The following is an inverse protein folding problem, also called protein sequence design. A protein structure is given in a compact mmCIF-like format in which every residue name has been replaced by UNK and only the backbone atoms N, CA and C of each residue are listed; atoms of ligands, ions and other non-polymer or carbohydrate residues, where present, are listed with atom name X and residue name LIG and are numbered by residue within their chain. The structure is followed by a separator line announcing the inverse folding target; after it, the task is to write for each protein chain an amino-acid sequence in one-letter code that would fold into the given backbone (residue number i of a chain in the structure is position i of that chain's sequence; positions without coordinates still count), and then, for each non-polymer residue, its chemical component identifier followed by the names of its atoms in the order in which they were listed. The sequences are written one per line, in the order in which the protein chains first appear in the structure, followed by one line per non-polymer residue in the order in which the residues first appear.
data_IF_537540507247
#
_entry.id   IF_537540507247
#
_cell.length_a   1.000
_cell.length_b   1.000
_cell.length_c   1.000
_cell.angle_alpha   90.00
_cell.angle_beta   90.00
_cell.angle_gamma   90.00
#
_symmetry.space_group_name_H-M   'P 1'
#
loop_
_entity.id
_entity.type
_entity.pdbx_description
1 polymer ?
#
# COMPACT_ATOMS: atom_id res chain seq x y z
N UNK A 1 38.82 2.34 -26.83
CA UNK A 1 38.06 3.04 -25.56
C UNK A 1 36.85 3.44 -26.24
N UNK A 2 37.36 4.37 -27.08
CA UNK A 2 35.60 4.70 -27.94
C UNK A 2 34.86 3.75 -28.22
N UNK A 3 34.76 2.65 -28.87
CA UNK A 3 34.36 1.89 -29.38
C UNK A 3 33.64 0.83 -28.55
N UNK A 4 34.11 0.32 -27.57
CA UNK A 4 33.48 -0.29 -25.91
C UNK A 4 32.41 0.68 -25.70
N UNK A 5 32.68 1.68 -25.50
CA UNK A 5 31.65 2.44 -24.45
C UNK A 5 30.94 2.43 -25.72
N UNK A 6 30.77 2.82 -26.81
CA UNK A 6 29.50 2.44 -27.89
C UNK A 6 28.66 1.71 -28.16
N UNK A 7 29.49 0.47 -28.01
CA UNK A 7 28.92 -0.74 -27.49
C UNK A 7 28.24 -1.09 -26.50
N UNK A 8 28.88 -0.71 -25.55
CA UNK A 8 28.11 -0.65 -24.05
C UNK A 8 27.21 -0.08 -24.03
N UNK A 9 27.21 1.29 -24.52
CA UNK A 9 25.99 2.22 -24.68
C UNK A 9 24.71 1.82 -26.18
N UNK A 10 25.52 0.83 -26.62
CA UNK A 10 24.13 0.05 -27.55
C UNK A 10 23.25 -0.46 -27.46
N UNK A 11 24.15 -1.66 -26.18
CA UNK A 11 23.49 -2.94 -25.24
C UNK A 11 22.49 -2.48 -24.22
N UNK A 12 22.99 -1.39 -23.41
CA UNK A 12 22.44 -0.20 -22.55
C UNK A 12 20.88 0.32 -23.22
N UNK A 13 21.09 0.53 -24.48
CA UNK A 13 20.37 1.53 -25.26
C UNK A 13 18.94 0.48 -25.56
N UNK A 14 19.35 -0.80 -25.91
CA UNK A 14 18.78 -2.30 -27.03
C UNK A 14 18.05 -3.22 -25.56
N UNK A 15 18.94 -2.71 -24.01
CA UNK A 15 18.21 -3.38 -23.19
C UNK A 15 17.01 -2.50 -22.68
N UNK A 16 17.43 -0.88 -22.39
CA UNK A 16 16.71 -0.04 -22.03
C UNK A 16 15.05 -0.19 -23.17
N UNK A 17 15.47 -0.21 -24.40
CA UNK A 17 13.86 -0.66 -25.20
C UNK A 17 13.69 -1.99 -25.27
N UNK A 18 14.34 -2.86 -25.00
CA UNK A 18 13.81 -3.82 -24.50
C UNK A 18 12.86 -4.35 -23.06
N UNK A 19 13.27 -3.68 -21.95
CA UNK A 19 12.53 -3.61 -21.05
C UNK A 19 11.33 -3.34 -21.22
N UNK A 20 10.51 -4.28 -21.05
CA UNK A 20 9.02 -3.87 -20.66
C UNK A 20 8.05 -3.22 -20.56
N UNK A 21 7.56 -1.92 -21.15
CA UNK A 21 6.58 -1.29 -20.57
C UNK A 21 7.12 -0.70 -19.80
N UNK A 22 7.80 0.52 -20.02
CA UNK A 22 8.22 1.79 -19.25
C UNK A 22 7.26 2.45 -18.15
N UNK A 23 6.32 2.51 -19.35
CA UNK A 23 5.25 3.58 -18.58
C UNK A 23 4.10 2.73 -18.65
N UNK A 24 3.66 2.03 -18.87
CA UNK A 24 2.31 0.64 -19.77
C UNK A 24 2.38 -0.18 -19.09
N UNK A 25 0.80 -0.91 -19.49
CA UNK A 25 0.31 -2.03 -18.97
C UNK A 25 0.28 -3.06 -20.08
N UNK A 26 1.30 -4.52 -19.98
CA UNK A 26 1.70 -5.13 -21.04
C UNK A 26 0.31 -5.59 -20.98
N UNK A 27 -0.04 -5.76 -22.94
CA UNK A 27 -1.00 -6.60 -23.21
C UNK A 27 -0.65 -7.97 -23.13
N UNK A 28 -1.35 -9.26 -22.93
CA UNK A 28 -1.26 -10.15 -23.03
C UNK A 28 -0.03 -11.38 -24.41
N UNK A 29 -0.43 -10.32 -25.62
CA UNK A 29 0.26 -10.44 -26.63
C UNK A 29 1.81 -9.89 -26.68
N UNK A 30 2.34 -9.15 -25.53
CA UNK A 30 3.41 -8.79 -25.46
C UNK A 30 3.17 -7.09 -25.94
N UNK A 31 2.31 -6.23 -26.24
CA UNK A 31 1.97 -4.98 -26.64
C UNK A 31 2.12 -3.48 -25.16
N UNK A 32 2.15 -2.55 -25.56
CA UNK A 32 1.97 -1.97 -24.19
C UNK A 32 0.90 -0.82 -24.48
N UNK A 33 0.23 -0.76 -23.86
CA UNK A 33 -1.10 0.76 -23.69
C UNK A 33 -0.85 1.32 -22.10
N UNK A 34 -0.70 2.79 -22.64
CA UNK A 34 -0.76 3.62 -21.68
C UNK A 34 -2.14 3.19 -19.78
N UNK A 35 -1.66 3.48 -18.76
CA UNK A 35 -2.84 3.49 -17.46
C UNK A 35 -4.41 3.90 -17.99
N UNK A 36 -3.73 5.19 -18.16
CA UNK A 36 -5.22 5.89 -19.32
C UNK A 36 -6.29 5.25 -20.33
N UNK A 37 -5.22 4.35 -20.28
CA UNK A 37 -6.03 3.39 -21.66
C UNK A 37 -6.74 1.79 -21.15
N UNK A 38 -5.99 2.33 -20.06
CA UNK A 38 -7.24 0.46 -19.30
C UNK A 38 -8.47 0.86 -18.60
N UNK A 39 -9.67 -0.10 -19.21
CA UNK A 39 -10.97 0.63 -18.56
C UNK A 39 -12.05 1.61 -19.19
N UNK A 40 -10.94 2.26 -20.36
CA UNK A 40 -11.65 3.52 -20.62
C UNK A 40 -12.67 3.45 -21.66
N UNK A 41 -12.97 2.22 -22.20
CA UNK A 41 -13.77 2.06 -23.09
C UNK A 41 -13.22 2.35 -24.43
N UNK A 42 -12.34 2.24 -24.65
CA UNK A 42 -11.20 2.21 -25.91
C UNK A 42 -10.53 1.16 -26.00
N UNK A 43 -10.78 0.11 -26.93
CA UNK A 43 -10.17 -1.34 -27.04
C UNK A 43 -8.82 -0.79 -27.75
N UNK A 44 -7.43 -0.56 -26.94
CA UNK A 44 -5.84 -0.28 -27.05
C UNK A 44 -5.55 -1.52 -27.16
N UNK A 45 -5.63 -2.73 -26.33
CA UNK A 45 -5.43 -4.21 -26.80
C UNK A 45 -5.75 -4.71 -27.55
N UNK A 46 -4.99 -5.20 -28.53
CA UNK A 46 -5.24 -6.22 -29.50
C UNK A 46 -6.36 -7.47 -29.62
N UNK A 47 -6.26 -8.16 -28.11
CA UNK A 47 -7.52 -8.56 -27.39
C UNK A 47 -8.58 -8.26 -26.39
N UNK A 48 -9.06 -6.54 -26.61
CA UNK A 48 -9.79 -6.15 -26.09
C UNK A 48 -9.53 -6.65 -24.38
N UNK A 49 -8.36 -7.21 -23.73
CA UNK A 49 -8.14 -7.50 -22.35
C UNK A 49 -8.18 -6.42 -21.79
N UNK A 50 -7.77 -5.01 -22.16
CA UNK A 50 -8.23 -3.48 -21.10
C UNK A 50 -8.94 -3.15 -20.78
N UNK A 51 -10.13 -3.26 -21.77
CA UNK A 51 -11.79 -3.68 -21.17
C UNK A 51 -12.44 -4.71 -20.56
N UNK A 52 -11.59 -5.91 -20.45
CA UNK A 52 -12.08 -6.78 -19.72
C UNK A 52 -11.69 -6.85 -18.51
N UNK A 53 -13.17 -7.32 -17.70
CA UNK A 53 -12.66 -7.15 -16.31
C UNK A 53 -12.54 -6.09 -15.50
N UNK A 54 -13.25 -5.27 -15.96
CA UNK A 54 -13.19 -3.97 -15.31
C UNK A 54 -13.77 -3.63 -13.85
N UNK A 55 -13.29 -4.23 -12.84
CA UNK A 55 -14.04 -3.74 -11.77
C UNK A 55 -13.14 -3.01 -10.49
N UNK A 56 -14.15 -2.48 -9.69
CA UNK A 56 -13.52 -1.15 -8.53
C UNK A 56 -14.49 -0.94 -7.46
N UNK A 57 -14.21 -0.95 -6.22
CA UNK A 57 -15.01 -0.19 -4.86
C UNK A 57 -14.82 1.00 -4.81
N UNK A 58 -15.92 1.38 -4.63
CA UNK A 58 -16.37 3.08 -4.59
C UNK A 58 -16.61 4.16 -3.01
N UNK A 59 -16.08 4.61 -2.68
CA UNK A 59 -16.25 5.50 -1.23
C UNK A 59 -16.08 4.48 -0.22
N UNK A 60 -16.81 4.75 0.86
CA UNK A 60 -16.88 4.22 2.36
C UNK A 60 -17.61 3.11 2.35
N UNK A 61 -18.97 2.75 1.65
CA UNK A 61 -19.82 1.88 1.57
C UNK A 61 -19.25 0.78 0.86
N UNK A 62 -17.64 0.85 0.39
CA UNK A 62 -17.77 -0.20 -0.73
C UNK A 62 -18.37 -0.83 -1.39
N UNK A 63 -18.83 0.19 -2.37
CA UNK A 63 -19.87 0.01 -3.73
C UNK A 63 -19.41 -0.99 -4.45
N UNK A 64 -19.49 -2.04 -5.29
CA UNK A 64 -18.98 -2.63 -6.38
C UNK A 64 -19.45 -2.40 -7.20
N UNK A 65 -18.52 -1.52 -8.42
CA UNK A 65 -18.76 -1.17 -9.61
C UNK A 65 -17.96 -2.02 -10.66
N UNK A 66 -18.96 -2.08 -11.63
CA UNK A 66 -17.95 -2.66 -12.90
C UNK A 66 -18.27 -1.76 -14.20
N UNK A 67 -17.01 -1.91 -15.25
CA UNK A 67 -17.56 -0.61 -16.25
C UNK A 67 -18.16 -1.68 -17.28
N UNK A 68 -18.91 -0.44 -17.51
CA UNK A 68 -19.62 -1.31 -19.21
C UNK A 68 -19.27 -1.10 -20.18
N UNK A 69 -18.70 -1.77 -21.33
CA UNK A 69 -18.10 -1.14 -22.40
C UNK A 69 -19.54 -0.57 -23.51
N UNK A 70 -20.46 -1.53 -23.67
CA UNK A 70 -22.05 -0.84 -23.77
C UNK A 70 -22.10 0.34 -23.78
N UNK A 71 -22.29 1.19 -22.31
CA UNK A 71 -22.48 2.39 -21.80
C UNK A 71 -21.45 3.34 -21.79
N UNK A 72 -20.42 2.85 -21.71
CA UNK A 72 -19.20 3.51 -22.16
C UNK A 72 -18.84 4.40 -20.42
N UNK A 73 -19.35 3.69 -19.14
CA UNK A 73 -20.03 3.76 -17.81
C UNK A 73 -19.57 2.62 -16.49
N UNK A 74 -19.04 3.10 -15.82
CA UNK A 74 -19.20 2.67 -14.47
C UNK A 74 -20.44 2.62 -13.87
N UNK A 75 -21.01 1.10 -13.92
CA UNK A 75 -21.99 0.64 -13.13
C UNK A 75 -21.94 -0.32 -11.74
N UNK A 76 -23.00 -0.13 -11.20
CA UNK A 76 -23.05 -0.51 -9.90
C UNK A 76 -23.51 -1.95 -10.07
N UNK A 77 -23.17 -2.97 -9.28
CA UNK A 77 -23.99 -4.07 -8.91
C UNK A 77 -25.07 -4.88 -8.40
N UNK A 78 -26.10 -5.06 -9.00
CA UNK A 78 -27.40 -5.59 -8.06
C UNK A 78 -26.87 -6.47 -7.57
N UNK A 79 -28.04 -6.59 -6.33
CA UNK A 79 -27.56 -7.56 -4.99
C UNK A 79 -28.35 -8.90 -5.12
N UNK A 80 -29.54 -8.74 -6.39
CA UNK A 80 -30.14 -9.96 -6.68
C UNK A 80 -29.53 -11.38 -7.60
N UNK A 81 -29.51 -12.21 -6.93
CA UNK A 81 -28.61 -13.44 -7.14
C UNK A 81 -27.30 -13.58 -6.81
N UNK A 82 -27.06 -12.71 -5.43
CA UNK A 82 -25.41 -12.86 -5.03
C UNK A 82 -25.47 -13.48 -3.53
N UNK A 83 -24.26 -14.68 -3.60
CA UNK A 83 -24.57 -15.20 -2.14
C UNK A 83 -23.26 -15.01 -1.24
N UNK A 84 -23.30 -15.37 -0.12
CA UNK A 84 -21.50 -14.84 0.31
C UNK A 84 -20.62 -15.60 -0.46
N UNK A 85 -20.74 -17.25 -0.75
CA UNK A 85 -20.08 -18.14 -1.51
C UNK A 85 -19.42 -17.54 -2.89
N UNK A 86 -20.99 -16.85 -3.58
CA UNK A 86 -20.66 -16.12 -4.74
C UNK A 86 -19.48 -15.16 -4.60
N UNK A 87 -19.46 -14.60 -3.72
CA UNK A 87 -18.73 -13.23 -2.95
C UNK A 87 -17.53 -13.73 -3.06
N UNK A 88 -17.10 -15.16 -2.36
CA UNK A 88 -16.02 -15.75 -1.94
C UNK A 88 -14.79 -16.59 -2.63
N UNK A 89 -15.90 -16.83 -4.10
CA UNK A 89 -15.69 -17.47 -5.13
C UNK A 89 -15.06 -16.62 -5.84
N UNK A 90 -14.06 -16.65 -7.44
CA UNK A 90 -14.05 -15.94 -8.57
C UNK A 90 -15.20 -15.47 -9.13
N UNK A 91 -14.80 -14.45 -9.42
CA UNK A 91 -15.10 -13.30 -10.72
C UNK A 91 -16.00 -13.96 -12.14
N UNK A 92 -16.57 -15.04 -11.94
CA UNK A 92 -17.03 -15.96 -13.08
C UNK A 92 -18.32 -16.06 -13.63
N UNK A 93 -19.29 -15.10 -12.37
CA UNK A 93 -20.61 -15.05 -12.84
C UNK A 93 -21.01 -13.40 -14.00
N UNK A 94 -21.54 -13.28 -15.12
CA UNK A 94 -21.74 -12.11 -15.47
C UNK A 94 -22.73 -11.21 -14.36
N UNK A 95 -22.19 -9.96 -14.06
CA UNK A 95 -23.07 -9.62 -12.80
C UNK A 95 -24.09 -8.60 -13.46
N UNK A 96 -25.58 -8.61 -12.57
CA UNK A 96 -26.72 -8.21 -13.51
C UNK A 96 -26.33 -6.51 -13.40
N UNK A 97 -25.72 -6.02 -14.91
CA UNK A 97 -25.42 -3.99 -14.46
C UNK A 97 -26.64 -3.44 -14.92
N UNK A 98 -27.02 -2.49 -13.89
CA UNK A 98 -28.84 -1.49 -14.32
C UNK A 98 -27.85 -0.76 -14.00
N UNK A 99 -29.01 0.71 -14.48
CA UNK A 99 -28.96 1.96 -14.38
C UNK A 99 -29.24 1.49 -12.94
N UNK A 100 -30.20 1.55 -12.43
CA UNK A 100 -31.35 1.67 -10.73
C UNK A 100 -31.38 -0.27 -10.71
N UNK A 101 -30.83 -0.45 -9.51
CA UNK A 101 -31.26 -1.71 -8.48
C UNK A 101 -32.58 -2.24 -8.28
N UNK A 102 -33.35 -2.92 -8.53
CA UNK A 102 -34.44 -3.25 -7.67
C UNK A 102 -34.58 -3.17 -6.27
N UNK A 103 -34.95 -2.23 -5.82
CA UNK A 103 -35.06 -2.02 -4.57
C UNK A 103 -34.03 -0.96 -4.12
N UNK A 104 -33.52 -0.72 -4.66
CA UNK A 104 -31.96 0.36 -4.26
C UNK A 104 -31.00 -0.69 -3.85
N UNK A 105 -31.23 -2.07 -4.23
CA UNK A 105 -30.10 -3.39 -3.25
C UNK A 105 -29.08 -3.30 -4.38
N UNK A 106 -28.15 -2.90 -3.58
CA UNK A 106 -26.49 -3.14 -4.50
C UNK A 106 -25.29 -4.12 -3.76
N UNK A 107 -24.57 -4.29 -4.37
CA UNK A 107 -23.45 -5.51 -3.58
C UNK A 107 -22.51 -4.50 -3.21
N UNK A 108 -21.95 -4.92 -1.88
CA UNK A 108 -20.86 -4.16 -1.34
C UNK A 108 -19.59 -5.44 -0.53
N UNK A 109 -18.57 -4.95 -1.09
CA UNK A 109 -17.20 -5.81 -0.59
C UNK A 109 -16.24 -5.26 -0.12
N UNK A 110 -16.85 -5.84 1.46
CA UNK A 110 -16.03 -5.35 2.43
C UNK A 110 -14.77 -6.13 2.78
N UNK A 111 -13.62 -5.67 3.14
CA UNK A 111 -12.33 -5.90 3.10
C UNK A 111 -12.64 -6.77 4.88
N UNK A 112 -12.15 -8.03 4.32
CA UNK A 112 -12.35 -8.80 5.57
C UNK A 112 -11.57 -8.53 6.83
N UNK A 113 -10.58 -7.15 7.02
CA UNK A 113 -9.81 -6.65 8.05
C UNK A 113 -10.66 -6.60 9.24
N UNK A 114 -10.33 -7.40 10.14
CA UNK A 114 -11.57 -7.83 11.40
C UNK A 114 -10.83 -6.26 12.19
N UNK A 115 -12.53 -6.50 12.85
CA UNK A 115 -12.54 -5.04 13.96
C UNK A 115 -11.88 -5.62 14.75
N UNK A 116 -10.38 -5.27 14.60
CA UNK A 116 -9.24 -5.65 16.14
C UNK A 116 -9.60 -4.10 17.20
N UNK A 117 -9.96 -4.52 18.23
CA UNK A 117 -9.93 -3.51 19.30
C UNK A 117 -8.25 -3.21 19.47
N UNK A 118 -7.96 -2.33 18.30
CA UNK A 118 -6.00 -1.67 18.89
C UNK A 118 -6.60 -1.11 20.17
N UNK A 119 -5.65 -0.68 21.27
CA UNK A 119 -5.00 -0.06 22.00
C UNK A 119 -5.41 1.32 21.22
N UNK A 120 -6.17 2.33 21.83
CA UNK A 120 -6.37 3.62 21.58
C UNK A 120 -5.23 4.33 22.17
N UNK A 121 -4.49 3.74 22.30
CA UNK A 121 -3.12 4.41 22.92
C UNK A 121 -3.05 6.24 22.63
N UNK A 122 -2.68 7.48 23.17
CA UNK A 122 -2.95 8.30 23.42
C UNK A 122 -1.29 8.85 23.27
N UNK A 123 -0.35 8.39 23.93
CA UNK A 123 1.12 8.41 23.64
C UNK A 123 1.79 7.29 22.92
N UNK A 124 3.13 7.48 22.62
CA UNK A 124 4.44 6.60 22.07
C UNK A 124 4.81 5.65 23.17
N UNK A 125 3.59 4.29 23.12
CA UNK A 125 4.26 3.68 24.26
C UNK A 125 4.11 2.08 23.91
N UNK A 126 4.51 1.12 24.34
CA UNK A 126 5.00 -0.33 23.86
C UNK A 126 3.43 -0.95 23.49
N UNK A 127 3.36 -1.30 22.43
CA UNK A 127 2.32 -1.73 21.74
C UNK A 127 1.87 -3.71 22.26
N UNK A 128 0.45 -3.49 22.61
CA UNK A 128 0.71 -5.49 23.18
C UNK A 128 0.50 -5.88 21.63
N UNK A 129 0.64 -7.28 21.67
CA UNK A 129 0.10 -8.07 20.84
C UNK A 129 -0.74 -8.38 20.28
N UNK A 130 -0.86 -8.51 19.47
CA UNK A 130 -2.15 -7.84 18.28
C UNK A 130 -2.81 -6.83 18.17
N UNK A 131 -2.10 -5.77 18.72
CA UNK A 131 -3.13 -4.33 18.54
C UNK A 131 -3.16 -4.23 17.15
N UNK A 132 -1.85 -4.18 16.27
CA UNK A 132 -1.01 -4.08 15.67
C UNK A 132 -0.93 -5.08 14.14
N UNK A 133 -1.69 -5.81 13.94
CA UNK A 133 -1.64 -7.49 13.37
C UNK A 133 -1.30 -7.24 11.82
N UNK A 134 -0.94 -6.22 11.35
CA UNK A 134 -0.95 -5.91 9.96
C UNK A 134 0.59 -5.25 10.60
N UNK A 135 1.22 -5.12 11.17
CA UNK A 135 2.40 -4.42 11.23
C UNK A 135 3.22 -5.48 11.10
N UNK A 136 4.65 -5.61 10.48
CA UNK A 136 5.99 -6.36 9.78
C UNK A 136 6.62 -5.84 10.16
N UNK A 137 8.14 -6.63 10.76
CA UNK A 137 9.50 -6.07 11.05
C UNK A 137 10.10 -6.55 9.34
N UNK A 138 10.71 -5.68 8.83
CA UNK A 138 11.94 -6.27 7.22
C UNK A 138 12.99 -6.23 7.81
N UNK A 139 13.35 -7.49 8.09
CA UNK A 139 14.78 -7.22 8.08
C UNK A 139 15.79 -8.19 7.57
N UNK A 140 17.16 -7.60 7.42
CA UNK A 140 18.10 -7.99 6.40
C UNK A 140 19.35 -8.45 7.41
N UNK A 141 20.10 -9.35 7.61
CA UNK A 141 21.31 -10.11 8.05
C UNK A 141 20.67 -10.17 9.47
N UNK A 142 19.46 -10.32 9.82
CA UNK A 142 19.06 -10.49 11.44
C UNK A 142 18.57 -9.65 11.93
N UNK A 143 18.97 -8.11 11.54
CA UNK A 143 18.28 -6.75 11.94
C UNK A 143 17.25 -6.13 11.52
N UNK A 144 16.46 -5.52 12.25
CA UNK A 144 15.45 -4.69 11.38
C UNK A 144 16.29 -3.57 10.80
N UNK A 145 15.41 -3.51 9.82
CA UNK A 145 15.37 -2.21 8.77
C UNK A 145 14.62 -1.04 8.57
N UNK A 146 12.90 -1.86 8.50
CA UNK A 146 11.99 -1.07 8.27
C UNK A 146 11.27 -1.82 8.65
N UNK A 147 9.66 -1.29 8.91
CA UNK A 147 8.56 -1.64 8.44
C UNK A 147 7.78 -1.74 7.50
N UNK A 148 6.86 -2.40 7.43
CA UNK A 148 5.58 -2.73 6.51
C UNK A 148 4.21 -3.13 6.94
N UNK A 149 3.47 -2.78 6.06
CA UNK A 149 1.88 -3.14 6.35
C UNK A 149 1.83 -4.61 5.52
N UNK A 150 1.19 -5.48 6.29
CA UNK A 150 0.30 -6.57 5.47
C UNK A 150 -0.88 -5.92 4.86
N UNK A 151 -1.27 -6.32 3.33
CA UNK A 151 -2.56 -5.72 2.86
C UNK A 151 -3.46 -7.21 2.10
N UNK A 152 -2.59 -8.28 2.11
CA UNK A 152 -3.14 -9.32 1.64
C UNK A 152 -1.91 -10.98 2.07
N UNK A 153 -2.57 -12.05 2.31
CA UNK A 153 -1.61 -13.12 2.65
C UNK A 153 -0.39 -13.19 2.29
N UNK A 154 -0.24 -12.73 0.62
CA UNK A 154 1.26 -12.44 -0.11
C UNK A 154 1.67 -11.00 0.14
N UNK A 155 1.53 -10.71 0.49
CA UNK A 155 2.07 -8.66 -0.22
C UNK A 155 2.06 -8.01 1.06
N UNK A 156 3.48 -7.13 1.30
CA UNK A 156 3.58 -6.33 2.38
C UNK A 156 3.82 -5.12 1.33
N UNK A 157 3.19 -4.07 1.87
CA UNK A 157 3.55 -2.54 1.47
C UNK A 157 4.74 -1.79 2.86
N UNK A 158 5.69 -1.34 2.01
CA UNK A 158 6.63 -0.42 2.31
C UNK A 158 6.91 0.77 1.99
N UNK A 159 8.12 1.27 2.30
CA UNK A 159 8.81 2.32 1.46
C UNK A 159 9.79 1.58 0.35
N UNK A 160 9.74 2.51 -0.67
CA UNK A 160 11.30 1.78 -2.23
C UNK A 160 12.64 2.41 -1.15
N UNK A 161 12.45 3.40 -0.78
CA UNK A 161 14.24 3.84 0.22
C UNK A 161 14.36 2.67 0.94
N UNK A 162 13.47 2.14 1.70
CA UNK A 162 13.67 0.62 2.84
C UNK A 162 14.63 -0.42 1.73
N UNK A 163 14.03 -0.46 0.56
CA UNK A 163 14.39 -1.40 -0.49
C UNK A 163 15.35 -1.53 -1.58
N UNK A 164 15.92 -0.03 -1.88
CA UNK A 164 16.76 0.29 -2.90
C UNK A 164 17.54 -0.28 -2.74
N UNK A 165 18.72 -0.21 -1.44
CA UNK A 165 19.72 -0.62 -0.74
C UNK A 165 20.34 -2.17 -0.96
N UNK A 166 19.00 -2.76 -1.20
CA UNK A 166 19.32 -4.24 -0.83
C UNK A 166 17.96 -4.53 -2.01
N UNK A 167 17.92 -5.02 -3.00
CA UNK A 167 17.00 -5.24 -4.14
C UNK A 167 17.42 -7.19 -4.39
N UNK A 168 17.81 -8.25 -3.33
CA UNK A 168 18.13 -9.27 -3.68
C UNK A 168 16.50 -10.00 -2.87
N UNK A 169 16.02 -10.36 -3.27
CA UNK A 169 14.69 -10.95 -2.26
C UNK A 169 15.83 -11.26 -1.41
N UNK A 170 16.23 -12.57 -1.80
CA UNK A 170 16.94 -13.37 -0.54
C UNK A 170 17.61 -12.72 0.51
N UNK A 171 18.02 -11.45 0.51
CA UNK A 171 18.20 -10.41 1.61
C UNK A 171 17.32 -10.36 2.82
N UNK A 172 16.30 -10.42 2.50
CA UNK A 172 15.09 -10.41 3.42
C UNK A 172 14.41 -11.38 4.14
N UNK A 173 14.30 -11.03 5.28
CA UNK A 173 13.49 -11.95 6.00
C UNK A 173 12.35 -11.25 6.46
N UNK A 174 11.12 -11.24 6.18
CA UNK A 174 9.87 -10.86 7.12
C UNK A 174 9.08 -11.58 8.07
N UNK A 175 9.02 -10.72 9.12
CA UNK A 175 8.52 -10.61 10.41
C UNK A 175 6.99 -10.48 10.87
N UNK A 176 6.24 -10.81 11.20
CA UNK A 176 4.21 -10.75 11.62
C UNK A 176 4.48 -11.45 12.74
N UNK A 177 3.03 -10.83 13.51
CA UNK A 177 2.90 -11.08 14.49
C UNK A 177 3.84 -10.93 15.86
N UNK A 178 4.75 -10.21 15.84
CA UNK A 178 5.55 -10.07 17.06
C UNK A 178 6.11 -8.50 17.78
N UNK A 179 6.17 -8.30 18.44
CA UNK A 179 5.83 -7.00 18.91
C UNK A 179 7.27 -6.62 19.94
N UNK A 180 8.51 -7.16 19.89
CA UNK A 180 9.53 -7.55 20.70
C UNK A 180 10.60 -8.16 20.26
N UNK A 181 12.04 -8.34 20.42
CA UNK A 181 12.92 -8.81 19.98
C UNK A 181 12.71 -10.01 19.76
N UNK A 182 12.34 -10.64 21.17
CA UNK A 182 12.36 -12.06 21.31
C UNK A 182 11.26 -13.01 20.15
N UNK A 183 10.32 -12.14 19.63
CA UNK A 183 9.10 -12.61 19.19
C UNK A 183 9.56 -13.62 17.87
N UNK A 184 10.99 -13.34 16.86
CA UNK A 184 11.74 -13.80 16.16
C UNK A 184 11.92 -15.18 16.38
N UNK A 185 12.01 -15.48 17.60
CA UNK A 185 12.26 -16.94 18.15
C UNK A 185 11.14 -17.94 18.28
N UNK A 186 9.81 -17.51 18.28
CA UNK A 186 8.57 -18.28 18.53
C UNK A 186 7.96 -18.15 17.09
N UNK A 187 8.10 -17.07 16.18
CA UNK A 187 7.40 -16.35 15.02
C UNK A 187 8.84 -17.09 13.68
N UNK A 188 8.63 -17.98 12.73
CA UNK A 188 9.31 -17.84 11.82
C UNK A 188 8.87 -16.87 10.65
N UNK A 189 10.26 -16.43 10.51
CA UNK A 189 10.41 -15.86 8.86
C UNK A 189 9.76 -15.90 7.51
N UNK A 190 8.73 -15.30 6.85
CA UNK A 190 8.83 -15.35 6.16
C UNK A 190 9.84 -14.98 4.80
N UNK A 191 10.06 -15.86 3.74
CA UNK A 191 10.94 -15.52 2.81
C UNK A 191 10.01 -14.15 1.49
N UNK A 192 10.94 -13.62 0.80
CA UNK A 192 10.53 -13.01 -0.07
C UNK A 192 11.06 -13.62 -1.15
N UNK A 193 9.53 -13.42 -2.27
CA UNK A 193 10.03 -13.84 -3.32
C UNK A 193 10.17 -12.90 -4.66
N UNK A 194 9.56 -11.69 -4.22
CA UNK A 194 9.51 -10.59 -5.09
C UNK A 194 9.79 -8.71 -4.47
N UNK A 195 10.76 -8.24 -4.87
CA UNK A 195 10.50 -6.51 -4.03
C UNK A 195 10.66 -5.94 -5.34
N UNK A 196 9.35 -5.00 -5.71
CA UNK A 196 8.55 -4.40 -6.51
C UNK A 196 8.92 -2.84 -6.05
N UNK A 197 9.32 -2.02 -6.37
CA UNK A 197 10.20 -0.59 -6.01
C UNK A 197 8.97 0.36 -7.02
N UNK A 198 8.44 1.58 -6.83
CA UNK A 198 8.08 2.11 -7.71
C UNK A 198 8.94 2.71 -8.83
N UNK A 199 8.36 2.35 -10.21
CA UNK A 199 9.45 2.98 -10.95
C UNK A 199 10.01 4.09 -11.21
N UNK A 200 8.70 5.08 -10.87
CA UNK A 200 9.25 6.90 -11.05
C UNK A 200 10.09 7.14 -9.97
N UNK A 201 10.61 6.01 -8.80
CA UNK A 201 11.20 6.43 -7.52
C UNK A 201 12.06 7.50 -7.44
N UNK A 202 11.84 8.55 -6.66
CA UNK A 202 13.50 9.34 -6.94
C UNK A 202 14.15 9.65 -5.09
N UNK A 203 14.83 9.07 -4.91
CA UNK A 203 15.58 8.74 -4.24
C UNK A 203 15.93 10.06 -3.12
N UNK A 204 16.26 11.20 -4.04
CA UNK A 204 16.79 13.34 -3.87
C UNK A 204 15.47 13.99 -3.37
N UNK A 205 14.90 13.19 -4.03
CA UNK A 205 13.01 14.43 -3.75
C UNK A 205 11.77 12.99 -2.81
N UNK A 206 12.39 11.79 -2.78
CA UNK A 206 11.88 11.06 -2.20
C UNK A 206 10.25 11.00 -2.40
N UNK A 207 10.29 11.06 -4.21
CA UNK A 207 9.22 10.97 -4.65
C UNK A 207 8.51 9.67 -5.30
N UNK A 208 7.33 8.74 -5.24
CA UNK A 208 6.75 8.17 -5.36
C UNK A 208 7.94 6.75 -4.46
N UNK A 209 7.94 6.94 -3.12
CA UNK A 209 8.63 6.40 -2.04
C UNK A 209 7.45 5.26 -1.66
N UNK A 210 7.10 4.42 -2.77
CA UNK A 210 6.33 3.09 -2.24
C UNK A 210 6.95 2.26 -2.98
N UNK A 211 7.01 0.64 -2.32
CA UNK A 211 7.69 -0.57 -2.59
C UNK A 211 6.55 -1.72 -1.90
N UNK A 212 6.36 -2.88 -3.11
CA UNK A 212 6.03 -4.23 -2.52
C UNK A 212 6.86 -5.00 -2.49
N UNK A 213 6.97 -6.33 -1.33
CA UNK A 213 6.96 -7.27 -1.05
C UNK A 213 6.13 -8.06 -1.59
N UNK A 214 6.58 -9.29 -2.28
CA UNK A 214 5.79 -10.48 -2.70
C UNK A 214 6.21 -11.28 -1.58
N UNK A 215 5.41 -12.17 -1.10
CA UNK A 215 6.25 -13.18 -0.13
C UNK A 215 6.10 -14.56 -0.67
N UNK A 216 6.60 -15.49 -0.64
CA UNK A 216 7.04 -16.73 -1.37
C UNK A 216 5.73 -17.71 -1.13
N UNK A 217 5.26 -17.69 0.32
CA UNK A 217 3.89 -18.42 0.96
C UNK A 217 3.22 -17.46 1.45
N UNK A 218 2.10 -18.21 2.20
CA UNK A 218 1.04 -17.10 2.20
C UNK A 218 1.08 -16.98 3.91
N UNK A 219 1.02 -15.81 4.02
CA UNK A 219 0.87 -15.61 5.51
C UNK A 219 -0.18 -16.26 6.81
N UNK A 220 0.00 -17.17 7.72
CA UNK A 220 -1.14 -17.39 8.66
C UNK A 220 -2.29 -16.41 9.06
N UNK A 221 -2.60 -15.92 7.96
CA UNK A 221 -4.06 -15.13 8.83
C UNK A 221 -5.32 -16.27 9.26
N UNK A 222 -5.23 -16.90 8.96
CA UNK A 222 -6.11 -18.18 9.71
C UNK A 222 -6.08 -18.86 10.81
N UNK A 223 -4.99 -19.51 11.26
CA UNK A 223 -4.25 -19.72 12.61
C UNK A 223 -3.73 -18.46 13.70
N UNK A 224 -3.19 -17.36 12.84
CA UNK A 224 -3.02 -16.76 13.69
C UNK A 224 -3.94 -15.45 14.17
N UNK A 225 -4.06 -15.27 15.18
CA UNK A 225 -4.94 -13.69 15.72
C UNK A 225 -4.28 -12.62 15.46
N UNK A 226 -2.56 -12.88 15.44
CA UNK A 226 -2.01 -11.59 15.53
C UNK A 226 -1.14 -11.21 13.85
N UNK A 227 -1.86 -12.16 13.45
CA UNK A 227 -1.16 -11.73 11.91
C UNK A 227 -2.91 -11.40 10.74
N UNK A 228 -2.71 -10.17 10.37
CA UNK A 228 -3.63 -9.92 9.89
C UNK A 228 -3.72 -8.89 8.64
N UNK A 229 -3.98 -8.50 7.65
CA UNK A 229 -3.96 -7.72 6.54
C UNK A 229 -4.71 -6.10 6.93
N UNK A 230 -4.20 -5.51 7.08
CA UNK A 230 -5.23 -4.06 6.89
C UNK A 230 -5.76 -4.13 5.58
N UNK A 231 -6.89 -3.11 5.28
CA UNK A 231 -7.40 -2.47 4.04
C UNK A 231 -6.35 -1.32 3.75
N UNK A 232 -6.55 -1.62 2.49
CA UNK A 232 -6.44 -0.38 0.87
C UNK A 232 -7.51 0.72 1.12
N UNK A 233 -7.57 2.16 0.94
CA UNK A 233 -8.51 2.43 0.99
C UNK A 233 -8.75 2.71 -0.55
N UNK A 234 -10.12 2.70 -0.24
CA UNK A 234 -11.00 2.83 -1.84
C UNK A 234 -11.12 3.79 -2.28
N UNK A 235 -11.22 3.83 -3.66
CA UNK A 235 -11.32 5.04 -4.89
C UNK A 235 -12.40 5.79 -4.34
N UNK A 236 -11.25 7.01 -4.22
CA UNK A 236 -12.44 8.49 -3.69
C UNK A 236 -13.07 8.10 -1.77
N UNK A 237 -12.07 7.42 -1.20
CA UNK A 237 -12.10 7.68 0.05
C UNK A 237 -11.00 8.97 0.21
N UNK A 238 -11.80 10.18 0.79
CA UNK A 238 -10.87 11.22 1.04
C UNK A 238 -10.92 10.87 2.51
N UNK A 239 -9.21 11.23 3.22
CA UNK A 239 -9.23 11.64 4.07
C UNK A 239 -8.72 13.14 4.37
N UNK A 240 -9.45 13.56 5.37
CA UNK A 240 -9.72 14.82 5.46
C UNK A 240 -8.94 15.48 6.64
N UNK A 241 -8.10 16.53 6.52
CA UNK A 241 -7.39 17.23 7.61
C UNK A 241 -8.19 16.65 9.06
N UNK A 242 -7.30 16.55 9.92
CA UNK A 242 -7.81 16.36 11.56
C UNK A 242 -8.05 15.13 11.46
N UNK A 243 -8.13 14.38 10.57
CA UNK A 243 -8.76 12.79 10.60
C UNK A 243 -7.79 12.34 11.68
N UNK A 244 -8.15 11.77 12.80
CA UNK A 244 -7.43 11.03 13.67
C UNK A 244 -6.66 9.77 13.16
N UNK A 245 -5.20 9.45 13.10
CA UNK A 245 -4.38 8.20 12.35
C UNK A 245 -3.13 7.74 13.86
N UNK A 246 -3.50 6.33 13.66
CA UNK A 246 -2.22 5.44 14.66
C UNK A 246 -0.77 5.15 13.42
N UNK A 247 0.29 5.49 14.30
CA UNK A 247 1.38 4.82 13.52
C UNK A 247 2.02 3.93 14.52
N UNK A 248 2.57 2.78 13.91
CA UNK A 248 3.46 1.91 14.62
C UNK A 248 4.73 1.60 14.01
N UNK A 249 5.26 1.57 14.79
CA UNK A 249 6.95 1.56 14.47
C UNK A 249 7.65 0.62 15.05
N UNK A 250 8.99 -0.25 14.88
CA UNK A 250 10.42 -0.81 15.41
C UNK A 250 10.92 -0.11 16.16
N UNK A 251 11.53 0.06 17.26
CA UNK A 251 12.75 0.99 17.75
C UNK A 251 13.73 0.58 17.11
N UNK A 252 14.46 1.60 16.43
CA UNK A 252 16.22 1.04 16.58
C UNK A 252 16.90 0.62 17.15
N UNK A 253 17.52 -0.74 18.06
CA UNK A 253 18.66 -0.97 18.79
C UNK A 253 17.66 -2.20 19.51
N UNK A 254 17.08 -2.02 20.02
CA UNK A 254 16.07 -2.67 20.77
C UNK A 254 14.33 -2.62 19.97
N UNK A 255 14.33 -3.63 18.86
CA UNK A 255 12.94 -3.39 18.41
C UNK A 255 12.03 -4.02 18.91
N UNK A 256 11.13 -3.41 20.11
CA UNK A 256 9.40 -3.28 20.52
C UNK A 256 8.89 -2.66 19.87
N UNK A 257 7.83 -2.93 19.40
CA UNK A 257 7.18 -2.35 18.17
C UNK A 257 6.52 -1.08 19.57
N UNK A 258 6.25 -0.07 19.06
CA UNK A 258 6.02 1.33 19.75
C UNK A 258 4.58 1.85 18.87
N UNK A 259 3.87 2.59 19.94
CA UNK A 259 2.11 2.95 19.11
C UNK A 259 1.75 4.05 19.22
N UNK A 260 1.63 5.06 18.31
CA UNK A 260 1.66 6.37 18.73
C UNK A 260 0.00 6.83 18.27
N UNK A 261 -1.01 8.28 18.56
CA UNK A 261 -1.78 9.07 17.65
C UNK A 261 -1.25 9.77 17.53
N UNK A 262 -1.78 9.67 16.03
CA UNK A 262 -1.73 11.25 15.01
C UNK A 262 -2.48 11.48 14.66
N UNK A 263 -2.33 12.91 13.68
CA UNK A 263 -3.21 13.77 13.04
C UNK A 263 -2.99 13.94 12.03
N UNK A 264 -3.90 13.69 10.62
CA UNK A 264 -3.54 14.26 9.49
C UNK A 264 -3.34 15.80 9.45
N UNK A 265 -2.70 16.87 8.96
CA UNK A 265 -1.97 17.78 8.02
C UNK A 265 -3.02 18.21 7.22
N UNK A 266 -3.21 19.36 6.78
CA UNK A 266 -3.41 19.63 5.42
C UNK A 266 -2.05 20.04 5.05
N UNK A 267 -2.28 19.96 3.12
CA UNK A 267 -1.16 20.10 2.23
C UNK A 267 -0.28 21.64 2.22
N UNK A 268 -1.16 22.83 2.57
CA UNK A 268 -0.98 23.85 2.78
C UNK A 268 -0.47 24.27 3.96
N UNK A 269 -0.63 23.19 5.07
CA UNK A 269 0.05 23.79 6.23
C UNK A 269 1.36 22.92 6.37
N UNK A 270 1.19 21.80 5.86
CA UNK A 270 2.62 20.95 5.57
C UNK A 270 3.42 21.17 4.77
N UNK A 271 2.99 22.18 3.81
CA UNK A 271 4.04 22.46 2.57
C UNK A 271 4.24 23.97 3.32
N UNK A 272 4.14 24.49 4.22
CA UNK A 272 4.65 25.57 5.15
C UNK A 272 6.26 26.09 4.62
N UNK A 273 6.39 27.30 4.46
CA UNK A 273 7.97 27.66 4.16
C UNK A 273 8.81 26.99 5.74
N UNK A 274 7.68 27.15 6.72
CA UNK A 274 8.54 26.63 8.02
C UNK A 274 8.35 25.22 8.26
N UNK A 275 7.70 24.42 7.66
CA UNK A 275 7.88 22.96 8.09
C UNK A 275 8.79 22.13 6.83
N UNK A 276 8.79 22.41 5.64
CA UNK A 276 8.66 21.95 4.50
C UNK A 276 9.16 22.84 2.81
N UNK A 277 8.81 24.34 3.18
CA UNK A 277 9.10 24.83 1.60
C UNK A 277 9.23 24.08 0.63
N UNK A 278 7.40 23.77 0.43
CA UNK A 278 6.88 23.28 -0.58
C UNK A 278 7.77 21.90 -1.34
N UNK A 279 8.24 21.39 -0.56
CA UNK A 279 8.63 19.69 -0.73
C UNK A 279 7.85 18.56 -0.46
N UNK A 280 6.50 19.10 -0.45
CA UNK A 280 5.14 17.91 -0.09
C UNK A 280 4.62 17.75 -1.43
N UNK A 281 4.81 16.49 -2.43
CA UNK A 281 3.75 16.37 -3.33
C UNK A 281 2.84 15.56 -3.53
N UNK A 282 1.80 15.46 -3.93
CA UNK A 282 0.58 15.05 -3.98
C UNK A 282 0.54 13.20 -3.70
N UNK A 283 1.80 12.79 -4.27
CA UNK A 283 2.38 11.52 -2.81
C UNK A 283 2.16 11.43 -1.72
N UNK A 284 2.38 12.33 -0.99
CA UNK A 284 3.05 12.67 0.44
C UNK A 284 1.68 12.77 1.17
N UNK A 285 1.30 12.98 2.33
CA UNK A 285 0.48 12.85 3.93
C UNK A 285 0.95 13.33 4.76
N UNK A 286 0.72 14.49 5.25
CA UNK A 286 1.63 14.37 6.74
C UNK A 286 0.43 14.11 8.10
N UNK A 287 1.39 13.75 8.55
CA UNK A 287 0.99 13.89 10.55
C UNK A 287 0.93 14.75 11.23
N UNK A 288 0.54 14.91 12.24
CA UNK A 288 1.64 15.30 13.63
C UNK A 288 1.04 14.67 14.62
N UNK A 289 1.77 13.97 15.84
CA UNK A 289 1.72 13.71 17.17
C UNK A 289 0.65 14.80 17.56
N UNK A 290 -0.22 14.20 18.14
CA UNK A 290 -1.06 14.96 19.46
C UNK A 290 -0.94 15.25 20.59
N UNK A 291 0.50 14.98 20.87
CA UNK A 291 1.07 15.60 22.11
C UNK A 291 2.12 16.04 22.14
N UNK A 292 2.43 17.19 22.52
CA UNK A 292 4.17 18.14 22.61
C UNK A 292 4.41 17.23 23.36
N UNK A 293 6.06 16.66 23.12
CA UNK A 293 6.89 16.11 23.92
C UNK A 293 7.13 15.11 23.75
N UNK A 294 6.33 14.10 23.22
CA UNK A 294 6.33 13.00 22.52
C UNK A 294 7.53 12.42 22.01
N UNK A 295 8.86 12.73 22.39
CA UNK A 295 9.37 12.45 21.59
C UNK A 295 9.70 11.25 20.27
N UNK A 296 8.98 11.38 19.44
CA UNK A 296 9.06 10.00 18.46
C UNK A 296 10.02 10.67 17.56
N UNK A 297 11.10 10.11 17.70
CA UNK A 297 12.43 9.98 16.72
C UNK A 297 12.61 9.02 15.67
N UNK A 298 13.21 9.12 14.26
CA UNK A 298 12.95 7.94 13.65
C UNK A 298 11.90 7.50 13.50
N UNK A 299 10.95 7.29 12.20
CA UNK A 299 9.66 6.91 11.69
C UNK A 299 10.70 5.66 11.33
N UNK A 300 10.22 4.69 11.63
CA UNK A 300 10.42 3.11 11.23
C UNK A 300 9.88 3.15 9.45
N UNK A 301 11.29 3.65 8.82
CA UNK A 301 10.62 3.59 7.21
C UNK A 301 9.90 3.03 6.66
N UNK A 302 8.68 2.53 5.88
CA UNK A 302 7.83 1.98 5.24
C UNK A 302 6.57 1.46 6.50
N UNK A 303 6.81 1.16 7.50
CA UNK A 303 5.75 1.37 8.78
C UNK A 303 4.46 1.97 8.22
N UNK A 304 2.99 1.33 8.92
CA UNK A 304 1.86 1.31 8.29
C UNK A 304 1.30 3.00 9.52
N UNK A 305 0.92 4.15 8.62
CA UNK A 305 0.01 5.04 8.73
C UNK A 305 -2.02 4.63 9.11
N UNK A 306 -2.11 4.22 10.04
CA UNK A 306 -3.81 3.45 9.67
C UNK A 306 -4.78 4.83 10.51
N UNK A 307 -5.97 4.17 9.68
CA UNK A 307 -7.09 5.31 10.63
C UNK A 307 -8.21 4.67 10.23
N UNK A 308 -8.90 4.39 11.65
CA UNK A 308 -10.19 3.48 11.82
C UNK A 308 -11.24 4.37 11.25
N UNK A 309 -12.44 4.32 10.35
CA UNK A 309 -12.94 4.71 9.73
C UNK A 309 -14.21 3.60 9.77
N UNK A 310 -15.81 4.23 10.18
CA UNK A 310 -16.88 3.43 10.16
C UNK A 310 -16.89 1.99 10.71
N UNK A 311 -15.70 1.25 11.65
CA UNK A 311 -15.09 0.37 12.58
C UNK A 311 -14.36 -0.71 11.50
N UNK A 312 -13.62 -0.11 10.34
CA UNK A 312 -12.42 -0.32 9.43
C UNK A 312 -11.14 0.19 9.65
N UNK A 313 -9.91 -0.55 9.86
CA UNK A 313 -8.88 -0.18 9.56
C UNK A 313 -8.20 0.48 8.50
N UNK A 314 -7.98 1.60 8.23
CA UNK A 314 -7.56 1.59 6.46
C UNK A 314 -6.14 1.84 6.79
N UNK A 315 -5.20 1.74 5.55
CA UNK A 315 -3.65 1.70 5.54
C UNK A 315 -3.87 3.44 4.66
N UNK A 316 -3.93 4.58 5.53
CA UNK A 316 -3.38 5.54 4.89
C UNK A 316 -2.20 6.12 4.55
N UNK A 317 -0.91 5.85 4.96
CA UNK A 317 0.04 5.73 4.08
C UNK A 317 1.01 4.55 5.09
N UNK A 318 1.90 5.07 4.32
CA UNK A 318 3.42 4.31 4.80
C UNK A 318 4.74 5.20 4.82
N UNK A 319 5.58 5.07 6.12
CA UNK A 319 6.35 6.15 6.72
C UNK A 319 7.37 6.20 5.92
N UNK A 320 7.73 7.43 5.56
CA UNK A 320 9.04 7.85 4.79
C UNK A 320 9.91 8.64 5.52
N UNK A 321 9.53 10.01 6.24
CA UNK A 321 10.70 10.59 7.01
C UNK A 321 10.02 11.61 7.82
N UNK A 322 10.59 12.34 9.17
CA UNK A 322 9.86 13.05 9.93
C UNK A 322 10.95 13.57 10.85
N UNK A 323 10.72 14.65 11.21
CA UNK A 323 11.91 15.44 11.83
C UNK A 323 11.70 16.27 12.99
N UNK A 324 11.56 15.22 14.28
CA UNK A 324 11.10 15.06 15.48
C UNK A 324 12.23 15.35 16.10
N UNK A 325 13.37 15.30 15.78
CA UNK A 325 14.89 14.78 16.38
C UNK A 325 15.15 16.29 16.34
N UNK A 326 15.23 17.16 16.51
CA UNK A 326 15.84 18.91 16.32
C UNK A 326 14.90 19.86 16.86
N UNK A 327 14.28 19.39 17.68
CA UNK A 327 13.90 20.93 18.17
C UNK A 327 12.75 22.20 17.03
N UNK A 328 12.32 21.46 15.31
CA UNK A 328 11.44 21.50 14.75
C UNK A 328 10.27 21.02 14.68
N UNK A 329 9.08 21.75 14.74
CA UNK A 329 7.68 21.16 14.98
C UNK A 329 7.62 20.69 13.56
N UNK A 330 8.00 20.02 12.63
CA UNK A 330 7.87 20.10 11.00
C UNK A 330 7.15 18.55 11.91
N UNK A 331 6.43 17.92 11.30
CA UNK A 331 5.32 16.99 10.80
C UNK A 331 5.90 15.52 10.11
N UNK A 332 5.74 14.90 10.34
CA UNK A 332 5.82 12.97 10.04
C UNK A 332 4.83 13.12 8.76
N UNK A 333 6.12 12.94 7.34
CA UNK A 333 5.84 12.92 6.21
C UNK A 333 5.59 10.87 5.77
N UNK A 334 4.68 10.89 5.47
CA UNK A 334 3.97 9.50 4.77
C UNK A 334 3.70 9.46 3.75
N UNK A 335 4.04 8.26 2.18
CA UNK A 335 3.31 7.82 1.56
C UNK A 335 1.99 7.96 1.23
N UNK A 336 1.08 8.42 0.17
CA UNK A 336 0.20 8.62 0.22
C UNK A 336 -0.18 7.13 -0.23
N UNK A 337 -0.92 6.19 0.04
CA UNK A 337 -1.47 5.33 -0.38
C UNK A 337 -2.57 5.18 -0.98
N UNK A 338 -3.53 6.39 -1.14
CA UNK A 338 -4.67 6.37 -1.38
C UNK A 338 -4.09 6.74 -2.92
N UNK A 339 -3.03 7.74 -3.44
CA UNK A 339 -2.55 7.73 -4.61
C UNK A 339 -1.77 7.01 -5.15
N UNK A 340 -1.29 6.00 -4.47
CA UNK A 340 -0.90 4.76 -4.96
C UNK A 340 -1.26 3.37 -5.26
N UNK A 341 -3.00 3.48 -5.01
CA UNK A 341 -3.73 2.39 -5.21
C UNK A 341 -4.05 1.95 -6.52
N UNK A 342 -4.06 2.58 -7.57
CA UNK A 342 -3.67 1.71 -8.93
C UNK A 342 -2.67 0.77 -9.09
N UNK A 343 -1.80 1.66 -8.85
CA UNK A 343 -0.34 1.63 -9.09
C UNK A 343 0.20 -0.30 -8.16
N UNK A 344 -0.36 -0.26 -6.89
CA UNK A 344 -0.31 -1.29 -5.59
C UNK A 344 -1.27 -2.32 -6.45
N UNK A 345 -2.40 -1.98 -6.74
CA UNK A 345 -3.08 -2.95 -7.83
C UNK A 345 -2.51 -3.64 -8.94
N UNK A 346 -2.50 -2.45 -9.69
CA UNK A 346 -1.47 -3.10 -10.81
C UNK A 346 -0.38 -4.46 -10.54
N UNK A 347 0.39 -3.71 -9.44
CA UNK A 347 1.60 -4.68 -9.64
C UNK A 347 1.57 -6.12 -8.57
N UNK A 348 0.12 -5.97 -7.76
CA UNK A 348 -0.35 -7.21 -7.55
C UNK A 348 -1.04 -8.30 -8.49
N UNK A 349 -1.67 -8.08 -9.50
CA UNK A 349 -2.11 -8.24 -10.97
C UNK A 349 -1.07 -8.74 -10.97
N UNK A 350 -0.26 -8.19 -11.93
CA UNK A 350 0.78 -8.54 -13.03
C UNK A 350 1.63 -10.07 -12.55
N UNK A 351 1.68 -9.41 -10.83
CA UNK A 351 3.19 -10.63 -10.19
C UNK A 351 1.65 -11.67 -9.39
N UNK A 352 0.75 -12.08 -9.22
CA UNK A 352 0.12 -12.82 -9.29
C UNK A 352 0.62 -14.24 -9.11
N UNK A 353 0.98 -14.45 -10.14
CA UNK A 353 1.42 -15.99 -10.54
C UNK A 353 3.27 -16.28 -9.95
#
# INVERSE_FOLDING_TARGET
SLLLLLLVAGVLLAYYFSSSCIHGIKCGDGNCVWESQWCDGVTDCPTGQDEANCVRLRGSSFLLQIYSTQSKAWRSVCSHGWTEEKGRSKCLLPPILRNTCPNNMVVTLHCTGIRVNSSRASAGQLASLGSWPWQVSLQVAGSHRCGGAIISPYWIVTAAQCVTWATSPGDWAVYAGIVDPLGPLFNPAYSVRRIITHEAYNSQTLKNDIALMRLSQPLDITGSRNIRPVCLPNVGLKVTAHQKCWISRFDSGFPYLMEAQVSVIDAPECNSFIAYTNRISQDMICARDLQAGGGVCHADGGGPLVSLMDGVWWLIGDSIWGEHCAGQDAPGVYGNVAYFLDWIHRQMKVHSF
#
